data_IF_243516323534
#
_entry.id   IF_243516323534
#
_cell.length_a   1.000
_cell.length_b   1.000
_cell.length_c   1.000
_cell.angle_alpha   90.00
_cell.angle_beta   90.00
_cell.angle_gamma   90.00
#
_symmetry.space_group_name_H-M   'P 1'
#
loop_
_entity.id
_entity.type
_entity.pdbx_description
1 polymer ?
#
# COMPACT_ATOMS: atom_id res chain seq x y z
N UNK A 1 -62.93 -23.43 5.65
CA UNK A 1 -62.04 -23.88 4.64
C UNK A 1 -61.46 -22.64 4.61
N UNK A 2 -60.19 -22.24 5.71
CA UNK A 2 -59.62 -21.29 5.26
C UNK A 2 -57.87 -21.44 5.12
N UNK A 3 -57.73 -21.69 3.98
CA UNK A 3 -56.05 -22.10 3.82
C UNK A 3 -55.60 -20.68 4.05
N UNK A 4 -54.60 -21.41 5.43
CA UNK A 4 -53.51 -20.39 5.85
C UNK A 4 -52.23 -20.18 4.93
N UNK A 5 -52.21 -18.82 4.06
CA UNK A 5 -50.94 -19.37 3.53
C UNK A 5 -49.73 -18.26 4.13
N UNK A 6 -50.25 -18.03 5.04
CA UNK A 6 -48.94 -17.38 6.44
C UNK A 6 -47.91 -18.29 6.42
N UNK A 7 -47.29 -19.76 6.31
CA UNK A 7 -46.34 -20.58 6.06
C UNK A 7 -45.00 -20.05 5.19
N UNK A 8 -46.43 -20.19 3.88
CA UNK A 8 -45.93 -19.55 2.51
C UNK A 8 -45.34 -18.35 2.34
N UNK A 9 -46.14 -17.75 2.98
CA UNK A 9 -45.66 -16.04 3.02
C UNK A 9 -44.78 -15.86 3.86
N UNK A 10 -44.27 -16.42 4.89
CA UNK A 10 -43.10 -16.46 5.74
C UNK A 10 -42.03 -16.70 5.22
N UNK A 11 -42.10 -18.08 4.10
CA UNK A 11 -40.52 -18.81 3.90
C UNK A 11 -40.45 -17.93 2.57
N UNK A 12 -41.17 -17.61 1.37
CA UNK A 12 -41.10 -16.65 0.75
C UNK A 12 -40.48 -15.63 0.75
N UNK A 13 -40.52 -15.17 1.95
CA UNK A 13 -40.26 -13.77 2.59
C UNK A 13 -38.73 -14.01 3.16
N UNK A 14 -38.77 -15.58 3.83
CA UNK A 14 -37.06 -15.75 4.09
C UNK A 14 -36.21 -15.48 3.12
N UNK A 15 -36.61 -16.22 1.97
CA UNK A 15 -35.66 -16.15 1.20
C UNK A 15 -35.16 -15.22 -0.01
N UNK A 16 -36.20 -14.17 0.46
CA UNK A 16 -36.34 -12.47 0.13
C UNK A 16 -35.04 -12.08 0.73
N UNK A 17 -34.80 -12.26 2.20
CA UNK A 17 -34.01 -11.78 2.91
C UNK A 17 -32.18 -12.30 2.54
N UNK A 18 -32.38 -13.52 2.08
CA UNK A 18 -31.19 -14.27 2.03
C UNK A 18 -30.23 -13.91 0.82
N UNK A 19 -31.33 -13.28 -0.21
CA UNK A 19 -31.24 -13.05 -1.53
C UNK A 19 -29.85 -11.18 -1.78
N UNK A 20 -30.17 -10.84 -0.46
CA UNK A 20 -29.90 -9.13 -0.11
C UNK A 20 -28.80 -8.42 0.11
N UNK A 21 -27.73 -9.54 0.92
CA UNK A 21 -26.70 -8.93 1.06
C UNK A 21 -25.33 -9.80 0.27
N UNK A 22 -25.30 -9.10 -0.69
CA UNK A 22 -23.94 -9.42 -0.85
C UNK A 22 -23.15 -8.54 -0.53
N UNK A 23 -22.03 -9.12 0.27
CA UNK A 23 -21.07 -8.79 0.82
C UNK A 23 -20.35 -8.21 -0.73
N UNK A 24 -19.40 -6.84 0.00
CA UNK A 24 -18.60 -5.90 -0.77
C UNK A 24 -17.42 -7.42 -0.82
N UNK A 25 -16.58 -7.74 -1.85
CA UNK A 25 -15.32 -7.77 -1.69
C UNK A 25 -13.94 -6.85 -0.90
N UNK A 26 -13.18 -7.22 -0.21
CA UNK A 26 -12.44 -6.16 0.29
C UNK A 26 -11.09 -6.23 -0.42
N UNK A 27 -10.71 -4.73 -0.39
CA UNK A 27 -9.40 -4.73 -1.26
C UNK A 27 -8.08 -4.14 0.02
N UNK A 28 -6.81 -4.45 -0.04
CA UNK A 28 -5.73 -4.34 0.65
C UNK A 28 -4.77 -3.62 -0.46
N UNK A 29 -4.49 -2.38 0.12
CA UNK A 29 -3.33 -1.93 -0.59
C UNK A 29 -1.94 -2.60 0.53
N UNK A 30 -0.81 -2.77 -0.35
CA UNK A 30 0.54 -2.78 0.43
C UNK A 30 1.28 -2.03 -0.55
N UNK A 31 2.65 -1.98 0.16
CA UNK A 31 3.72 -0.90 -0.59
C UNK A 31 5.23 -1.76 -0.05
N UNK A 32 5.73 -1.74 -1.43
CA UNK A 32 7.06 -2.17 -1.74
C UNK A 32 8.08 -1.23 -1.49
N UNK A 33 8.79 -1.02 -1.41
CA UNK A 33 9.17 -2.01 -0.01
C UNK A 33 8.58 -1.25 1.11
N UNK A 34 8.59 -2.36 2.60
CA UNK A 34 7.25 -1.47 3.35
C UNK A 34 8.43 -0.75 4.49
N UNK A 35 9.31 -0.51 4.59
CA UNK A 35 10.25 -0.15 4.74
C UNK A 35 10.60 1.89 4.61
N UNK A 36 11.66 2.31 5.15
CA UNK A 36 12.09 3.51 5.04
C UNK A 36 12.65 3.91 3.61
N UNK A 37 11.86 4.16 2.79
CA UNK A 37 12.01 4.87 1.22
C UNK A 37 13.05 6.41 1.08
N UNK A 38 14.33 6.03 0.15
CA UNK A 38 14.65 7.35 -0.27
C UNK A 38 14.46 7.66 -2.02
N UNK A 39 14.82 8.90 -1.97
CA UNK A 39 14.74 9.60 -3.29
C UNK A 39 15.63 8.53 -4.31
N UNK A 40 15.10 8.68 -5.57
CA UNK A 40 14.95 7.65 -6.47
C UNK A 40 15.09 6.60 -6.30
N UNK A 41 14.68 5.57 -5.05
CA UNK A 41 14.59 4.27 -4.97
C UNK A 41 13.47 3.57 -5.86
N UNK A 42 13.31 2.62 -6.46
CA UNK A 42 11.28 2.43 -6.88
C UNK A 42 10.34 1.85 -6.03
N UNK A 43 9.53 2.31 -5.86
CA UNK A 43 8.46 1.56 -5.10
C UNK A 43 7.25 1.37 -6.01
N UNK A 44 6.63 0.16 -5.45
CA UNK A 44 5.26 -0.21 -5.88
C UNK A 44 4.31 -0.12 -4.89
N UNK A 45 3.18 0.43 -5.35
CA UNK A 45 2.11 -0.04 -4.53
C UNK A 45 1.27 -1.35 -5.19
N UNK A 46 0.90 -1.91 -4.65
CA UNK A 46 -0.10 -3.70 -5.05
C UNK A 46 -1.58 -3.24 -4.58
N UNK A 47 -2.67 -3.24 -5.23
CA UNK A 47 -3.81 -3.38 -4.62
C UNK A 47 -4.06 -5.04 -4.83
N UNK A 48 -4.97 -5.49 -3.95
CA UNK A 48 -5.18 -6.90 -3.88
C UNK A 48 -6.80 -6.30 -3.51
N UNK A 49 -7.69 -7.52 -4.21
CA UNK A 49 -9.31 -7.27 -4.06
C UNK A 49 -9.26 -9.03 -3.87
N UNK A 50 -9.56 -9.19 -2.30
CA UNK A 50 -9.35 -10.32 -1.64
C UNK A 50 -11.40 -10.88 -1.57
N UNK A 51 -10.92 -12.06 -2.55
CA UNK A 51 -12.57 -12.72 -2.25
C UNK A 51 -13.05 -12.56 -3.47
N UNK A 52 -12.20 -11.76 -4.33
CA UNK A 52 -12.47 -12.05 -5.58
C UNK A 52 -12.31 -13.20 -6.72
N UNK A 53 -13.43 -13.66 -7.18
CA UNK A 53 -13.13 -14.60 -8.18
C UNK A 53 -11.96 -13.75 -9.36
N UNK A 54 -11.49 -14.30 -10.26
CA UNK A 54 -10.54 -14.15 -11.61
C UNK A 54 -11.30 -13.41 -12.14
N UNK A 55 -12.06 -12.48 -12.37
CA UNK A 55 -12.99 -12.08 -12.94
C UNK A 55 -12.31 -10.23 -13.75
N UNK A 56 -12.25 -9.70 -14.69
CA UNK A 56 -11.82 -7.96 -14.71
C UNK A 56 -12.72 -7.15 -13.69
N UNK A 57 -11.48 -6.75 -12.86
CA UNK A 57 -11.77 -5.11 -12.21
C UNK A 57 -10.65 -4.04 -13.03
N UNK A 58 -11.41 -3.15 -12.77
CA UNK A 58 -11.15 -1.67 -13.44
C UNK A 58 -10.40 -1.14 -11.44
N UNK A 59 -9.17 -0.67 -11.72
CA UNK A 59 -8.59 -0.30 -10.11
C UNK A 59 -8.30 1.02 -9.88
N UNK A 60 -8.99 2.13 -9.12
CA UNK A 60 -8.63 3.26 -8.98
C UNK A 60 -7.89 3.14 -7.91
N UNK A 61 -6.50 3.96 -7.51
CA UNK A 61 -5.80 4.62 -6.75
C UNK A 61 -6.50 6.02 -6.06
N UNK A 62 -6.40 6.09 -4.52
CA UNK A 62 -6.35 7.15 -4.14
C UNK A 62 -5.09 7.55 -3.75
N UNK A 63 -4.44 9.32 -3.82
CA UNK A 63 -3.20 9.58 -3.23
C UNK A 63 -4.03 10.94 -2.15
N UNK A 64 -3.73 11.01 -1.19
CA UNK A 64 -4.46 11.85 -0.13
C UNK A 64 -5.98 12.18 -0.30
N UNK A 65 -6.25 10.83 -0.39
CA UNK A 65 -7.93 10.63 -0.58
C UNK A 65 -8.87 11.21 -2.24
N UNK A 66 -7.82 12.13 -2.83
CA UNK A 66 -8.11 12.49 -4.41
C UNK A 66 -7.71 10.91 -5.10
N UNK A 67 -8.73 10.72 -6.32
CA UNK A 67 -7.88 9.63 -7.21
C UNK A 67 -6.66 9.93 -7.93
N UNK A 68 -6.54 9.49 -8.18
CA UNK A 68 -5.02 9.39 -8.50
C UNK A 68 -4.66 8.37 -9.77
N UNK A 69 -4.60 8.77 -11.00
CA UNK A 69 -3.95 8.14 -12.33
C UNK A 69 -2.87 7.40 -12.22
N UNK A 70 -2.54 5.90 -12.28
CA UNK A 70 -3.32 5.96 -13.21
C UNK A 70 -4.45 4.73 -13.27
N UNK A 71 -5.65 4.72 -13.74
CA UNK A 71 -6.47 3.42 -13.93
C UNK A 71 -5.83 2.07 -14.56
N UNK A 72 -5.85 1.26 -13.66
CA UNK A 72 -5.20 -0.50 -13.93
C UNK A 72 -6.23 -0.87 -14.33
N UNK A 73 -6.56 -1.68 -15.72
CA UNK A 73 -7.70 -3.15 -15.56
C UNK A 73 -7.28 -4.16 -15.77
N UNK A 74 -7.55 -5.10 -15.24
CA UNK A 74 -6.82 -6.55 -15.54
C UNK A 74 -7.34 -7.19 -14.66
N UNK A 75 -7.80 -8.82 -15.20
CA UNK A 75 -8.40 -10.11 -15.47
C UNK A 75 -7.98 -10.84 -13.89
N UNK A 76 -6.88 -10.24 -13.35
CA UNK A 76 -6.03 -10.35 -12.02
C UNK A 76 -7.19 -10.02 -10.70
N UNK A 77 -7.05 -10.68 -9.58
CA UNK A 77 -7.39 -9.75 -8.70
C UNK A 77 -6.20 -9.12 -7.92
N UNK A 78 -5.07 -8.49 -8.34
CA UNK A 78 -4.52 -7.95 -8.40
C UNK A 78 -3.99 -6.56 -9.40
N UNK A 79 -3.95 -5.56 -8.82
CA UNK A 79 -3.05 -4.14 -9.86
C UNK A 79 -1.95 -3.52 -8.84
N UNK A 80 -0.83 -3.17 -9.98
CA UNK A 80 0.25 -2.65 -9.43
C UNK A 80 0.67 -1.13 -10.02
N UNK A 81 0.93 -0.53 -9.20
CA UNK A 81 1.70 0.85 -9.65
C UNK A 81 2.39 1.29 -9.14
N UNK A 82 3.72 1.71 -10.02
CA UNK A 82 5.22 1.52 -9.24
C UNK A 82 6.02 2.90 -10.07
N UNK A 83 6.33 3.45 -9.44
CA UNK A 83 6.98 4.65 -9.49
C UNK A 83 8.51 4.79 -8.93
N UNK A 84 9.29 5.95 -9.44
CA UNK A 84 10.54 6.38 -8.66
C UNK A 84 10.11 6.93 -7.37
N UNK A 85 10.74 7.13 -6.23
CA UNK A 85 10.40 7.74 -5.37
C UNK A 85 11.15 9.21 -5.28
N UNK A 86 9.95 9.76 -5.37
CA UNK A 86 10.22 11.25 -4.58
C UNK A 86 9.45 11.70 -3.71
N UNK A 87 9.88 13.19 -3.07
CA UNK A 87 8.99 13.97 -1.90
C UNK A 87 7.50 13.85 -2.34
N UNK A 88 7.11 14.46 -3.95
CA UNK A 88 6.02 14.34 -3.83
C UNK A 88 5.16 13.46 -4.06
N UNK A 89 5.51 12.13 -4.03
CA UNK A 89 5.19 10.94 -3.71
C UNK A 89 4.28 10.41 -2.00
N UNK A 90 5.46 11.24 -0.73
CA UNK A 90 4.68 11.15 0.16
C UNK A 90 3.47 11.57 0.68
N UNK A 91 2.61 10.65 0.63
CA UNK A 91 1.28 10.67 1.03
C UNK A 91 0.26 9.48 1.33
N UNK A 92 -0.76 9.41 1.94
CA UNK A 92 -1.44 8.51 2.36
C UNK A 92 -2.88 7.86 1.37
N UNK A 93 -1.96 6.35 1.06
CA UNK A 93 -2.67 5.98 -0.48
C UNK A 93 -3.68 4.51 0.34
N UNK A 94 -4.90 4.58 -0.76
CA UNK A 94 -5.73 3.45 -0.63
C UNK A 94 -5.93 3.17 -2.35
N UNK A 95 -7.28 2.32 -1.84
CA UNK A 95 -7.23 1.35 -3.68
C UNK A 95 -8.76 1.23 -3.76
N UNK A 96 -9.64 0.86 -4.71
CA UNK A 96 -10.83 0.11 -5.02
C UNK A 96 -10.93 -0.47 -6.10
N UNK A 97 -11.71 -1.66 -5.99
CA UNK A 97 -11.61 -2.33 -7.40
C UNK A 97 -13.02 -2.08 -8.05
N UNK A 98 -13.39 -1.96 -9.28
CA UNK A 98 -15.00 -1.88 -9.62
C UNK A 98 -15.13 -2.84 -11.11
N UNK A 99 -16.07 -3.55 -11.37
CA UNK A 99 -16.18 -4.36 -12.15
C UNK A 99 -17.27 -3.76 -13.20
N UNK A 100 -17.53 -4.19 -14.39
CA UNK A 100 -18.44 -4.00 -15.65
C UNK A 100 -20.01 -3.89 -15.08
N UNK A 101 -20.00 -4.85 -14.17
CA UNK A 101 -21.67 -4.61 -13.87
C UNK A 101 -21.87 -3.64 -12.30
N UNK A 102 -21.00 -3.09 -12.43
CA UNK A 102 -20.88 -2.01 -11.60
C UNK A 102 -20.94 -2.23 -9.61
N UNK A 103 -20.42 -4.05 -9.70
CA UNK A 103 -20.16 -4.71 -8.48
C UNK A 103 -18.70 -3.78 -7.85
N UNK A 104 -18.72 -3.09 -6.74
CA UNK A 104 -17.53 -2.49 -6.13
C UNK A 104 -16.73 -3.26 -5.15
N UNK A 105 -15.73 -3.47 -4.72
CA UNK A 105 -15.02 -3.90 -3.66
C UNK A 105 -15.17 -2.64 -2.39
N UNK A 106 -14.81 -2.86 -1.11
CA UNK A 106 -14.61 -1.17 -0.27
C UNK A 106 -13.18 -1.06 -0.64
N UNK A 107 -13.81 0.46 -0.05
CA UNK A 107 -12.02 1.23 -0.03
C UNK A 107 -11.19 0.51 0.92
N UNK A 108 -9.89 -0.06 0.37
CA UNK A 108 -8.87 -0.17 1.13
C UNK A 108 -8.65 -0.09 2.31
N UNK A 109 -8.16 -0.25 3.53
CA UNK A 109 -7.49 0.51 4.47
C UNK A 109 -6.32 1.43 3.54
N UNK A 110 -5.83 2.64 4.34
CA UNK A 110 -5.14 3.42 4.01
C UNK A 110 -3.60 2.58 4.37
N UNK A 111 -3.03 3.68 3.49
CA UNK A 111 -1.20 3.17 4.05
C UNK A 111 -0.34 4.36 3.93
N UNK A 112 0.17 4.98 4.95
CA UNK A 112 1.38 6.02 4.43
C UNK A 112 2.76 5.73 4.12
N UNK A 113 2.91 6.32 2.84
CA UNK A 113 4.52 6.55 2.12
C UNK A 113 5.40 7.95 2.80
N UNK A 114 6.57 7.72 3.20
CA UNK A 114 7.16 8.49 3.51
C UNK A 114 8.24 8.14 2.68
N UNK A 115 8.62 9.35 1.82
CA UNK A 115 9.95 9.62 1.20
C UNK A 115 10.89 10.33 1.57
N UNK A 116 12.04 9.84 2.10
CA UNK A 116 13.17 10.69 2.30
C UNK A 116 14.90 10.88 1.65
N UNK A 117 15.36 12.04 1.74
CA UNK A 117 16.50 11.87 1.45
C UNK A 117 17.55 10.94 2.09
N UNK A 118 18.69 10.65 1.31
CA UNK A 118 19.59 9.69 1.30
C UNK A 118 20.53 10.38 2.65
N UNK A 119 20.72 9.44 3.61
CA UNK A 119 22.05 10.28 4.54
C UNK A 119 22.96 10.64 3.85
N UNK A 120 23.63 11.96 4.70
CA UNK A 120 25.12 12.12 3.75
C UNK A 120 26.11 11.34 4.65
N UNK A 121 26.93 10.56 4.21
CA UNK A 121 27.66 10.11 4.95
C UNK A 121 29.14 11.07 5.57
N UNK A 122 29.08 10.98 6.61
CA UNK A 122 30.09 11.29 7.39
C UNK A 122 31.59 10.24 8.15
N UNK A 123 33.15 10.98 7.54
CA UNK A 123 33.54 10.06 8.03
C UNK A 123 35.09 10.71 8.98
N UNK A 124 34.48 10.50 10.33
CA UNK A 124 35.71 11.27 11.23
C UNK A 124 36.96 10.55 10.96
N UNK A 125 37.91 11.07 10.99
CA UNK A 125 39.29 10.72 11.48
C UNK A 125 39.76 10.61 12.28
N UNK A 126 39.83 9.60 12.77
CA UNK A 126 40.73 9.78 14.62
C UNK A 126 41.96 10.15 14.14
N UNK A 127 42.59 11.06 14.04
CA UNK A 127 44.00 11.54 14.15
C UNK A 127 44.84 10.84 16.23
N UNK A 128 45.44 9.98 15.30
CA UNK A 128 46.64 9.46 16.34
C UNK A 128 47.09 10.48 17.64
N UNK A 129 47.40 10.99 18.51
CA UNK A 129 48.08 11.57 19.21
C UNK A 129 49.44 10.89 18.93
N UNK A 130 50.68 11.03 18.69
CA UNK A 130 51.61 11.34 18.47
C UNK A 130 52.19 11.83 19.43
N UNK A 131 53.08 11.60 20.29
CA UNK A 131 53.39 11.89 21.39
C UNK A 131 55.28 12.06 20.89
N UNK A 132 55.69 13.19 20.50
CA UNK A 132 56.97 13.38 19.69
C UNK A 132 57.63 13.47 21.39
N UNK A 133 58.47 12.02 21.79
CA UNK A 133 59.41 12.67 22.86
C UNK A 133 60.55 12.95 22.08
N UNK A 134 61.41 13.90 22.31
CA UNK A 134 62.86 14.31 22.26
C UNK A 134 64.02 13.53 22.98
N UNK A 135 64.88 13.01 22.70
CA UNK A 135 65.90 12.14 23.42
C UNK A 135 66.95 13.76 22.98
N UNK A 136 66.90 14.28 24.15
CA UNK A 136 68.20 15.26 24.19
C UNK A 136 69.63 14.26 23.90
N UNK A 137 70.34 14.00 22.48
CA UNK A 137 72.10 13.33 22.77
C UNK A 137 72.52 14.86 22.94
N UNK A 138 73.33 14.74 24.68
CA UNK A 138 74.34 15.63 24.86
C UNK A 138 75.72 14.59 23.93
N UNK A 139 76.50 15.53 23.63
CA UNK A 139 77.67 15.19 22.80
C UNK A 139 78.48 15.62 24.24
N UNK A 140 79.44 14.75 24.45
CA UNK A 140 80.53 14.66 25.80
C UNK A 140 81.72 14.20 24.42
N UNK A 141 82.41 15.51 24.78
CA UNK A 141 83.77 15.77 24.60
C UNK A 141 84.40 14.93 23.12
#
# INVERSE_FOLDING_TARGET
MGSSALPLMLLLMSFIHAGLTQERPKAVVKVSPDERVFRGETVTLTCDIQRAGDIQWTYSWFKDGNTHNPYTTTTTTTAEFSFSADESYSAVYSCRGERSDSQRSDISAAVTLTVSDKPKPALTVKTPEFSVHWRQSYSEL
#
